data_IF_168592491323
#
_entry.id   IF_168592491323
#
_cell.length_a   1.000
_cell.length_b   1.000
_cell.length_c   1.000
_cell.angle_alpha   90.00
_cell.angle_beta   90.00
_cell.angle_gamma   90.00
#
_symmetry.space_group_name_H-M   'P 1'
#
loop_
_entity.id
_entity.type
_entity.pdbx_description
1 polymer ?
#
# COMPACT_ATOMS: atom_id res chain seq x y z
N UNK A 1 2.16 -10.62 12.47
CA UNK A 1 2.21 -9.23 13.63
C UNK A 1 0.65 -8.46 13.07
N UNK A 2 -0.28 -9.18 14.17
CA UNK A 2 -1.81 -8.57 13.80
C UNK A 2 -1.95 -6.79 14.46
N UNK A 3 -2.82 -5.98 13.90
CA UNK A 3 -2.65 -4.21 14.02
C UNK A 3 -3.86 -4.26 14.44
N UNK A 4 -4.63 -3.56 15.58
CA UNK A 4 -6.45 -3.62 15.61
C UNK A 4 -6.21 -2.13 16.50
N UNK A 5 -7.42 -1.50 15.61
CA UNK A 5 -7.69 -0.10 15.86
C UNK A 5 -8.71 -0.45 17.03
N UNK A 6 -8.91 0.33 18.11
CA UNK A 6 -9.97 0.24 18.98
C UNK A 6 -10.78 1.72 19.35
N UNK A 7 -11.54 2.23 18.49
CA UNK A 7 -12.81 3.40 18.98
C UNK A 7 -11.56 4.28 19.00
N UNK A 8 -10.64 4.41 17.89
CA UNK A 8 -9.26 5.06 17.66
C UNK A 8 -9.98 6.65 17.19
N UNK A 9 -9.95 7.85 17.46
CA UNK A 9 -9.95 9.25 17.18
C UNK A 9 -8.89 10.04 17.25
N UNK A 10 -8.83 11.20 16.23
CA UNK A 10 -7.84 11.87 15.90
C UNK A 10 -8.32 13.20 15.53
N UNK A 11 -8.36 14.36 16.66
CA UNK A 11 -8.81 15.59 16.33
C UNK A 11 -7.40 16.46 16.45
N UNK A 12 -7.33 16.97 15.54
CA UNK A 12 -6.22 18.32 15.33
C UNK A 12 -6.32 19.34 16.06
N UNK A 13 -5.27 20.25 16.20
CA UNK A 13 -5.57 21.71 17.28
C UNK A 13 -6.69 22.85 16.21
N UNK A 14 -7.07 22.54 15.25
CA UNK A 14 -7.96 23.35 14.28
C UNK A 14 -8.92 22.71 14.90
N UNK A 15 -9.16 21.90 15.11
CA UNK A 15 -10.59 21.37 15.58
C UNK A 15 -10.99 20.65 14.48
N UNK A 16 -9.57 20.00 13.61
CA UNK A 16 -10.05 19.22 12.52
C UNK A 16 -10.46 17.77 13.14
N UNK A 17 -11.04 17.10 12.71
CA UNK A 17 -11.43 15.61 12.92
C UNK A 17 -11.03 14.64 11.85
N UNK A 18 -10.09 14.31 11.75
CA UNK A 18 -9.39 13.33 10.81
C UNK A 18 -10.15 12.05 10.76
N UNK A 19 -9.85 11.29 12.16
CA UNK A 19 -10.89 9.94 12.14
C UNK A 19 -11.51 10.16 13.29
N UNK A 20 -12.87 9.13 12.90
CA UNK A 20 -13.58 9.46 14.15
C UNK A 20 -14.21 8.01 14.35
N UNK A 21 -13.77 7.81 15.66
CA UNK A 21 -14.42 6.15 16.03
C UNK A 21 -14.10 5.43 15.40
N UNK A 22 -12.78 4.88 14.57
CA UNK A 22 -12.33 3.91 13.85
C UNK A 22 -11.78 2.65 14.78
N UNK A 23 -12.40 1.67 14.00
CA UNK A 23 -12.36 -0.11 14.63
C UNK A 23 -12.14 -0.64 13.68
N UNK A 24 -11.08 -1.26 13.78
CA UNK A 24 -10.61 -2.56 12.77
C UNK A 24 -9.35 -3.18 12.77
N UNK A 25 -9.52 -4.46 12.54
CA UNK A 25 -8.50 -5.26 13.31
C UNK A 25 -8.08 -5.79 11.36
N UNK A 26 -6.49 -5.51 11.40
CA UNK A 26 -6.30 -5.68 10.36
C UNK A 26 -5.52 -7.13 10.32
N UNK A 27 -5.42 -8.11 9.40
CA UNK A 27 -5.02 -9.72 9.31
C UNK A 27 -3.43 -9.11 8.66
N UNK A 28 -2.64 -10.82 9.80
CA UNK A 28 -1.42 -10.71 9.84
C UNK A 28 -0.79 -11.14 8.29
N UNK A 29 0.17 -10.99 7.88
CA UNK A 29 0.84 -11.63 6.63
C UNK A 29 -0.08 -11.25 5.62
N UNK A 30 -0.81 -10.37 5.47
CA UNK A 30 -1.61 -9.84 4.43
C UNK A 30 -1.66 -8.26 3.99
N UNK A 31 -1.90 -7.82 2.62
CA UNK A 31 -1.75 -6.91 2.55
C UNK A 31 -3.60 -5.90 3.07
N UNK A 32 -3.70 -5.02 3.94
CA UNK A 32 -4.58 -4.28 3.79
C UNK A 32 -4.36 -3.02 2.75
N UNK A 33 -5.23 -2.55 2.36
CA UNK A 33 -5.20 -1.34 1.55
C UNK A 33 -6.09 -0.50 1.84
N UNK A 34 -6.26 0.83 2.53
CA UNK A 34 -6.95 1.77 2.74
C UNK A 34 -7.22 2.91 1.73
N UNK A 35 -8.14 3.18 0.92
CA UNK A 35 -8.79 3.89 -0.22
C UNK A 35 -9.88 4.39 -0.10
N UNK A 36 -9.94 5.86 -0.73
CA UNK A 36 -10.97 7.06 -0.27
C UNK A 36 -10.34 8.68 -1.02
N UNK A 37 -10.97 8.98 -0.71
CA UNK A 37 -11.02 10.69 -1.61
C UNK A 37 -9.81 11.43 -0.54
N UNK A 38 -9.29 12.28 -1.33
CA UNK A 38 -8.15 13.39 -0.64
C UNK A 38 -8.62 13.46 0.87
N UNK A 39 -7.87 13.58 1.56
CA UNK A 39 -7.63 14.16 2.85
C UNK A 39 -9.47 13.58 3.74
N UNK A 40 -9.62 11.94 3.68
CA UNK A 40 -10.12 11.23 4.50
C UNK A 40 -9.99 10.53 5.67
N UNK A 41 -8.49 10.67 6.02
CA UNK A 41 -8.12 10.25 7.12
C UNK A 41 -6.64 9.16 6.78
N UNK A 42 -6.84 8.55 5.43
CA UNK A 42 -6.18 7.75 5.06
C UNK A 42 -4.27 7.62 5.80
N UNK A 43 -3.56 8.41 5.28
CA UNK A 43 -2.58 8.80 6.04
C UNK A 43 -2.37 9.09 7.54
N UNK A 44 -3.48 9.88 7.99
CA UNK A 44 -3.05 9.75 9.28
C UNK A 44 -3.64 8.49 10.20
N UNK A 45 -4.32 7.45 9.85
CA UNK A 45 -4.65 6.32 10.23
C UNK A 45 -3.11 6.02 10.17
N UNK A 46 -2.63 5.83 9.14
CA UNK A 46 -0.99 5.48 8.78
C UNK A 46 0.04 5.32 9.47
N UNK A 47 0.03 7.02 9.53
CA UNK A 47 1.03 7.70 10.54
C UNK A 47 0.46 7.31 12.16
N UNK A 48 -0.37 6.75 12.67
CA UNK A 48 -0.85 6.37 13.95
C UNK A 48 -0.23 4.93 13.94
N UNK A 49 0.02 3.99 13.11
CA UNK A 49 0.64 2.97 13.86
C UNK A 49 1.90 2.66 13.93
N UNK A 50 2.72 3.88 13.40
CA UNK A 50 4.10 3.90 13.92
C UNK A 50 4.15 5.03 14.90
N UNK A 51 3.34 6.05 15.74
CA UNK A 51 3.43 6.98 16.40
C UNK A 51 3.95 7.95 16.18
N UNK A 52 3.94 8.29 14.19
CA UNK A 52 3.94 9.46 14.27
C UNK A 52 3.26 10.73 14.25
N UNK A 53 2.06 9.87 14.57
CA UNK A 53 0.45 11.10 14.77
C UNK A 53 -0.27 9.80 16.12
N UNK A 54 0.01 10.80 17.33
CA UNK A 54 -0.93 10.40 18.45
C UNK A 54 -2.33 10.40 18.64
N UNK A 55 -3.22 8.95 18.90
CA UNK A 55 -4.60 9.25 18.60
C UNK A 55 -5.07 10.55 19.62
N UNK A 56 -5.99 11.36 20.02
CA UNK A 56 -6.74 11.48 20.76
C UNK A 56 -7.74 11.11 21.64
N UNK A 57 -8.30 9.83 21.26
CA UNK A 57 -8.48 8.79 22.38
C UNK A 57 -8.83 7.73 21.34
N UNK A 58 -9.13 6.52 22.35
CA UNK A 58 -8.88 4.85 22.01
C UNK A 58 -7.52 4.70 21.42
N UNK A 59 -7.57 3.31 21.56
CA UNK A 59 -6.45 2.42 21.68
C UNK A 59 -5.47 2.07 20.33
N UNK A 60 -4.73 1.62 19.49
CA UNK A 60 -4.11 0.92 18.60
C UNK A 60 -2.99 -0.28 19.28
N UNK A 61 -3.22 -1.70 18.63
CA UNK A 61 -2.79 -2.70 19.08
C UNK A 61 -1.48 -3.93 18.29
N UNK A 62 -0.34 -3.67 18.78
CA UNK A 62 0.12 -4.70 17.79
C UNK A 62 0.31 -5.83 18.75
N UNK A 63 -0.58 -7.19 18.00
CA UNK A 63 -0.01 -8.17 18.51
C UNK A 63 -0.79 -8.06 20.04
N UNK A 64 -1.90 -7.25 20.55
CA UNK A 64 -2.56 -7.50 21.20
C UNK A 64 -1.58 -6.53 22.61
N UNK A 65 -0.56 -5.99 22.51
CA UNK A 65 0.18 -5.09 23.09
C UNK A 65 -0.29 -3.26 22.49
N UNK A 66 -0.36 -2.66 23.45
CA UNK A 66 -0.67 -1.09 23.14
C UNK A 66 0.35 -0.52 22.59
N UNK A 67 0.59 0.21 21.47
CA UNK A 67 1.83 0.58 20.73
C UNK A 67 1.99 1.88 21.78
N UNK A 68 1.65 2.77 22.59
CA UNK A 68 1.81 3.83 23.15
C UNK A 68 2.68 3.12 24.27
N UNK A 69 2.94 1.90 24.97
CA UNK A 69 3.52 1.15 26.02
C UNK A 69 4.74 1.27 25.52
N UNK A 70 4.65 1.40 23.98
CA UNK A 70 6.27 0.81 23.30
C UNK A 70 7.04 1.98 23.17
N UNK A 71 8.45 1.86 23.33
CA UNK A 71 9.48 3.17 22.81
C UNK A 71 9.23 3.51 21.57
N UNK A 72 9.11 4.78 21.34
CA UNK A 72 8.66 5.34 19.98
C UNK A 72 9.65 4.75 19.13
N UNK A 73 10.73 5.01 19.37
CA UNK A 73 12.20 4.28 18.30
C UNK A 73 12.32 3.26 18.18
N UNK A 74 12.19 2.06 19.21
CA UNK A 74 11.89 1.27 19.12
C UNK A 74 11.24 0.33 18.13
N UNK A 75 9.68 0.99 17.90
CA UNK A 75 8.69 0.75 17.39
C UNK A 75 9.25 0.96 15.67
N UNK A 76 9.27 2.00 15.50
CA UNK A 76 10.05 2.94 13.96
C UNK A 76 10.81 2.30 13.42
N UNK A 77 11.90 1.72 14.12
CA UNK A 77 12.66 0.67 14.18
C UNK A 77 12.16 -0.82 13.18
N UNK A 78 11.23 -1.07 14.08
CA UNK A 78 10.61 -2.42 13.55
C UNK A 78 9.62 -2.54 13.14
N UNK A 79 9.39 -0.99 11.81
CA UNK A 79 8.05 -1.07 11.09
C UNK A 79 9.21 -0.11 10.16
N UNK A 80 8.93 -1.14 9.00
CA UNK A 80 9.42 -0.49 7.62
C UNK A 80 8.04 0.39 6.84
N UNK A 81 8.50 1.91 6.50
CA UNK A 81 7.88 2.55 6.02
C UNK A 81 8.37 3.52 4.63
N UNK A 82 7.76 3.45 3.57
CA UNK A 82 7.73 3.94 2.12
C UNK A 82 6.71 5.34 1.92
N UNK A 83 7.59 5.94 2.11
CA UNK A 83 6.77 7.57 2.28
C UNK A 83 6.37 7.65 0.20
N UNK A 84 5.37 8.48 0.21
CA UNK A 84 4.97 8.90 -1.50
C UNK A 84 5.70 9.01 -2.41
N UNK A 85 7.20 10.57 -1.64
CA UNK A 85 7.48 11.18 -2.51
C UNK A 85 9.16 10.39 -2.34
N UNK A 86 9.54 8.86 -2.00
CA UNK A 86 10.18 8.05 -1.42
C UNK A 86 11.26 8.52 -0.02
N UNK A 87 11.30 9.79 0.35
CA UNK A 87 12.21 10.68 1.32
C UNK A 87 13.00 10.12 1.47
N UNK A 88 14.46 9.83 0.60
CA UNK A 88 15.65 9.62 0.53
C UNK A 88 16.45 10.91 0.88
N UNK A 89 17.76 10.96 1.72
CA UNK A 89 18.30 11.50 2.06
C UNK A 89 19.36 11.83 1.11
N UNK A 90 19.43 13.27 0.96
CA UNK A 90 20.13 14.05 -0.60
C UNK A 90 21.48 13.81 -0.65
N UNK A 91 21.93 14.16 0.37
CA UNK A 91 23.49 13.58 0.63
C UNK A 91 24.12 12.15 1.23
N UNK A 92 23.30 11.14 1.18
CA UNK A 92 23.73 10.26 1.53
C UNK A 92 23.21 9.33 -0.08
N UNK A 93 24.68 8.08 -0.63
CA UNK A 93 24.12 7.29 -1.28
C UNK A 93 23.33 6.33 -1.36
N UNK A 94 22.27 5.68 -2.53
CA UNK A 94 21.63 5.00 -2.39
C UNK A 94 21.94 3.65 -1.58
N UNK A 95 23.27 3.22 -1.69
CA UNK A 95 23.44 2.27 -0.40
C UNK A 95 23.45 2.70 1.10
N UNK A 96 23.78 3.86 1.03
CA UNK A 96 23.87 4.37 2.34
C UNK A 96 22.28 4.63 3.13
N UNK A 97 21.62 4.87 1.95
CA UNK A 97 20.18 5.14 2.18
C UNK A 97 19.61 3.90 2.62
N UNK A 98 19.69 2.77 1.89
CA UNK A 98 19.25 1.64 2.50
C UNK A 98 19.70 1.32 3.70
N UNK A 99 21.18 1.49 3.46
CA UNK A 99 21.66 1.19 5.12
C UNK A 99 21.43 1.68 6.58
N UNK A 100 20.88 3.08 5.84
CA UNK A 100 20.07 3.82 7.58
C UNK A 100 19.67 3.29 8.32
N UNK A 101 18.71 2.19 8.39
CA UNK A 101 17.91 2.01 9.54
C UNK A 101 18.54 1.00 10.43
N UNK A 102 19.42 -0.41 9.12
CA UNK A 102 20.23 -1.33 10.23
C UNK A 102 21.19 -0.49 11.02
N UNK A 103 21.91 0.22 10.30
CA UNK A 103 23.08 0.80 11.22
C UNK A 103 22.54 1.94 12.46
N UNK A 104 21.29 2.58 12.11
CA UNK A 104 20.93 2.82 13.34
C UNK A 104 20.38 2.03 14.26
N UNK A 105 20.15 0.98 14.28
CA UNK A 105 19.52 -0.25 15.29
C UNK A 105 20.84 -0.63 15.26
N UNK A 106 21.87 -0.47 15.19
CA UNK A 106 23.49 -0.85 16.01
C UNK A 106 24.04 -2.37 14.75
N UNK A 107 23.46 -2.50 13.48
CA UNK A 107 24.22 -3.39 12.83
C UNK A 107 25.25 -3.40 12.14
N UNK A 108 26.27 -3.33 11.98
CA UNK A 108 27.92 -3.13 11.47
C UNK A 108 27.18 -2.39 10.02
N UNK A 109 28.30 -1.30 9.83
CA UNK A 109 28.43 -0.60 8.39
C UNK A 109 28.57 -1.53 7.48
N UNK A 110 29.29 -2.87 7.37
CA UNK A 110 29.55 -3.54 6.43
C UNK A 110 28.57 -4.82 6.38
N UNK A 111 28.21 -4.82 7.38
CA UNK A 111 26.88 -5.96 6.91
C UNK A 111 25.44 -5.19 6.60
N UNK A 112 25.37 -4.06 7.65
CA UNK A 112 23.98 -3.04 6.54
C UNK A 112 24.53 -3.02 5.17
N UNK A 113 25.62 -2.19 4.45
CA UNK A 113 25.18 -1.93 3.46
C UNK A 113 25.43 -3.75 2.11
N UNK A 114 26.16 -4.52 2.68
CA UNK A 114 25.71 -6.11 2.19
C UNK A 114 24.38 -6.17 2.30
N UNK A 115 23.96 -6.22 3.24
CA UNK A 115 22.12 -6.80 3.08
C UNK A 115 21.77 -5.70 1.99
N UNK A 116 22.00 -4.09 1.97
CA UNK A 116 21.41 -3.29 1.10
C UNK A 116 21.66 -3.37 -0.02
N UNK A 117 22.63 -4.30 -0.55
CA UNK A 117 22.65 -4.44 -2.08
C UNK A 117 22.40 -5.69 -2.43
N UNK A 118 21.75 -6.73 -1.54
CA UNK A 118 20.93 -7.83 -1.86
C UNK A 118 19.72 -7.27 -2.26
N UNK A 119 19.05 -6.34 -1.54
CA UNK A 119 17.68 -5.75 -1.38
C UNK A 119 17.99 -5.03 -2.38
N UNK A 120 19.06 -4.21 -3.19
CA UNK A 120 19.00 -3.49 -4.35
C UNK A 120 18.78 -4.52 -5.71
N UNK A 121 18.62 -5.44 -5.43
CA UNK A 121 18.81 -6.62 -6.44
C UNK A 121 16.93 -7.12 -6.35
N UNK A 122 16.41 -7.66 -4.99
CA UNK A 122 15.31 -7.89 -4.92
C UNK A 122 13.99 -6.67 -5.21
N UNK A 123 14.06 -5.10 -5.63
CA UNK A 123 13.53 -4.41 -6.16
C UNK A 123 13.76 -4.32 -7.10
N UNK A 124 14.92 -4.77 -8.25
CA UNK A 124 15.18 -4.79 -9.37
C UNK A 124 15.74 -3.43 -9.51
N UNK A 125 16.69 -3.19 -8.75
CA UNK A 125 18.00 -2.16 -9.29
C UNK A 125 18.78 -2.77 -9.61
N UNK A 126 20.09 -1.98 -10.41
CA UNK A 126 21.04 -2.83 -10.74
C UNK A 126 21.88 -2.33 -9.52
N UNK A 127 22.56 -2.79 -9.10
CA UNK A 127 24.06 -2.72 -8.47
C UNK A 127 25.07 -1.64 -8.59
N UNK A 128 25.03 -1.13 -9.66
CA UNK A 128 26.06 -0.01 -10.48
C UNK A 128 25.41 1.39 -10.15
N UNK A 129 24.09 1.55 -9.45
CA UNK A 129 23.43 2.72 -8.60
C UNK A 129 23.79 2.63 -7.29
N UNK A 130 24.30 1.59 -6.73
CA UNK A 130 24.83 1.78 -5.07
C UNK A 130 25.81 3.25 -5.05
N UNK A 131 26.74 3.54 -5.87
CA UNK A 131 27.41 4.73 -4.62
C UNK A 131 26.60 5.91 -5.47
N UNK A 132 25.35 5.67 -6.55
CA UNK A 132 24.96 7.24 -7.07
C UNK A 132 24.28 7.93 -5.86
N UNK A 133 23.79 9.16 -6.06
CA UNK A 133 23.00 10.37 -5.50
C UNK A 133 21.61 10.04 -5.64
N UNK A 134 20.47 10.55 -4.99
CA UNK A 134 19.06 10.57 -4.78
C UNK A 134 18.71 11.66 -6.13
N UNK A 135 19.39 12.75 -6.68
CA UNK A 135 19.44 13.28 -7.76
C UNK A 135 19.78 12.82 -8.73
N UNK A 136 20.90 11.88 -8.82
CA UNK A 136 20.98 11.26 -10.17
C UNK A 136 20.20 9.60 -10.81
N UNK A 137 18.82 9.55 -9.76
CA UNK A 137 18.22 8.43 -10.24
C UNK A 137 16.76 9.02 -10.75
N UNK A 138 16.12 8.23 -11.35
CA UNK A 138 14.72 8.62 -12.04
C UNK A 138 13.55 8.43 -10.89
N UNK A 139 12.46 9.29 -10.84
CA UNK A 139 11.35 9.03 -9.61
C UNK A 139 11.45 7.60 -9.40
N UNK A 140 10.90 6.76 -10.31
CA UNK A 140 10.79 5.16 -10.02
C UNK A 140 11.76 4.63 -9.66
N UNK A 141 13.53 4.70 -9.85
CA UNK A 141 14.36 4.13 -8.95
C UNK A 141 14.45 5.05 -7.56
N UNK A 142 14.23 6.47 -7.34
CA UNK A 142 14.52 6.55 -6.08
C UNK A 142 13.46 5.79 -5.30
N UNK A 143 12.00 5.31 -5.73
CA UNK A 143 10.87 4.84 -4.93
C UNK A 143 11.23 3.40 -4.55
N UNK A 144 11.90 2.56 -5.89
CA UNK A 144 12.59 1.49 -5.48
C UNK A 144 13.17 1.50 -4.10
N UNK A 145 14.09 2.17 -4.28
CA UNK A 145 15.49 2.93 -3.14
C UNK A 145 14.56 3.36 -1.53
N UNK A 146 13.64 3.97 -1.74
CA UNK A 146 12.55 3.50 -0.44
C UNK A 146 11.81 2.85 -0.13
N UNK A 147 11.64 1.84 -0.86
CA UNK A 147 10.89 0.33 -0.73
C UNK A 147 11.96 -0.42 0.15
N UNK A 148 13.38 -0.76 -0.77
CA UNK A 148 14.56 -1.31 -0.29
C UNK A 148 14.76 -0.94 1.20
N UNK A 149 14.37 0.46 1.06
CA UNK A 149 15.03 1.23 2.61
C UNK A 149 14.13 0.73 3.73
N UNK A 150 12.91 0.63 3.65
CA UNK A 150 11.52 0.46 3.94
C UNK A 150 12.02 -1.39 4.42
N UNK A 151 12.39 -2.18 3.76
CA UNK A 151 12.10 -4.14 3.82
C UNK A 151 13.80 -3.84 4.98
N UNK A 152 15.23 -2.50 5.38
CA UNK A 152 16.45 -3.23 4.98
C UNK A 152 16.64 -3.63 6.69
N UNK A 153 15.38 -3.23 7.83
CA UNK A 153 15.76 -3.86 8.76
C UNK A 153 14.82 -4.89 9.32
N UNK A 154 14.57 -5.84 7.80
CA UNK A 154 13.51 -6.70 7.67
C UNK A 154 12.09 -6.73 9.04
N UNK A 155 11.81 -5.58 8.49
CA UNK A 155 10.51 -5.44 9.54
C UNK A 155 8.96 -6.54 9.02
N UNK A 156 8.01 -6.61 10.13
CA UNK A 156 7.21 -7.85 9.91
C UNK A 156 6.02 -6.54 9.55
N UNK A 157 5.88 -5.33 9.72
CA UNK A 157 5.25 -4.70 9.45
C UNK A 157 5.56 -3.69 8.27
N UNK A 158 5.07 -3.38 7.02
CA UNK A 158 5.70 -2.60 5.86
C UNK A 158 4.59 -1.39 5.68
N UNK A 159 4.97 -0.40 6.11
CA UNK A 159 3.24 0.82 5.88
C UNK A 159 3.61 1.33 4.24
N UNK A 160 3.20 1.69 3.82
CA UNK A 160 3.27 2.51 2.25
C UNK A 160 1.80 3.36 2.28
N UNK A 161 2.66 4.67 1.81
CA UNK A 161 1.55 5.85 1.91
C UNK A 161 2.08 6.56 0.74
N UNK A 162 0.50 6.16 -0.51
CA UNK A 162 0.87 6.83 -1.70
C UNK A 162 2.09 6.64 -2.46
N UNK A 163 2.93 5.05 -2.47
CA UNK A 163 4.21 5.05 -2.85
C UNK A 163 4.27 5.33 -4.85
N UNK A 164 3.10 5.06 -5.34
CA UNK A 164 3.39 5.20 -6.53
C UNK A 164 2.41 6.27 -7.65
N UNK A 165 2.09 7.17 -6.11
CA UNK A 165 1.75 8.16 -6.62
C UNK A 165 2.61 8.78 -7.70
N UNK A 166 3.70 9.28 -7.36
CA UNK A 166 4.58 9.87 -8.42
C UNK A 166 5.34 9.68 -9.34
N UNK A 167 4.82 8.45 -9.82
CA UNK A 167 5.62 7.42 -10.88
C UNK A 167 5.25 7.77 -11.93
N UNK A 168 5.44 7.70 -13.10
CA UNK A 168 4.53 7.59 -14.49
C UNK A 168 3.99 5.90 -14.53
N UNK A 169 3.28 5.52 -16.03
CA UNK A 169 2.47 4.70 -15.64
C UNK A 169 2.90 3.69 -15.69
N UNK A 170 3.88 3.33 -16.97
CA UNK A 170 4.62 2.23 -17.21
C UNK A 170 5.43 1.50 -15.57
N UNK A 171 6.31 2.34 -14.94
CA UNK A 171 7.41 2.30 -14.21
C UNK A 171 6.11 1.80 -12.73
N UNK A 172 4.87 2.49 -12.77
CA UNK A 172 4.00 2.25 -11.97
C UNK A 172 3.57 0.84 -11.75
N UNK A 173 3.44 0.08 -13.16
CA UNK A 173 2.73 -1.01 -12.99
C UNK A 173 3.72 -2.15 -12.81
N UNK A 174 5.16 -1.74 -13.20
CA UNK A 174 6.17 -2.79 -12.78
C UNK A 174 6.12 -2.76 -11.23
N UNK A 175 6.24 -1.35 -10.77
CA UNK A 175 6.18 -1.22 -9.11
C UNK A 175 5.35 -1.77 -8.34
N UNK A 176 4.03 -1.56 -9.15
CA UNK A 176 3.17 -2.34 -8.23
C UNK A 176 2.97 -4.17 -8.45
N UNK A 177 3.58 -4.86 -9.52
CA UNK A 177 3.69 -6.35 -10.06
C UNK A 177 5.17 -6.55 -8.75
N UNK A 178 6.30 -5.95 -8.61
CA UNK A 178 7.12 -5.81 -8.16
C UNK A 178 6.70 -6.22 -6.72
N UNK A 179 6.02 -5.43 -6.32
CA UNK A 179 5.24 -5.08 -4.67
C UNK A 179 4.64 -6.15 -4.21
N UNK A 180 3.82 -6.77 -5.23
CA UNK A 180 2.77 -8.32 -5.28
C UNK A 180 3.59 -8.85 -4.68
N UNK A 181 4.53 -9.63 -5.62
CA UNK A 181 5.59 -10.50 -5.39
C UNK A 181 6.66 -10.43 -4.06
N UNK A 182 7.09 -9.11 -3.67
CA UNK A 182 7.90 -9.32 -2.27
C UNK A 182 7.02 -9.73 -1.39
N UNK A 183 5.78 -8.86 -1.30
CA UNK A 183 4.69 -8.97 -0.38
C UNK A 183 4.37 -10.56 0.27
N UNK A 184 4.33 -11.42 -0.84
CA UNK A 184 4.36 -13.38 -1.08
C UNK A 184 5.31 -13.67 -0.61
N UNK A 185 6.55 -13.08 -0.96
CA UNK A 185 7.51 -13.86 -1.33
C UNK A 185 7.99 -13.57 0.43
N UNK A 186 7.97 -12.56 0.93
CA UNK A 186 8.39 -12.22 2.16
C UNK A 186 7.60 -12.07 3.42
N UNK A 187 5.94 -12.83 3.60
CA UNK A 187 5.42 -13.21 4.34
C UNK A 187 4.68 -11.75 5.45
N UNK A 188 5.05 -10.79 4.90
CA UNK A 188 4.47 -9.68 5.78
C UNK A 188 3.17 -9.06 5.36
N UNK A 189 2.84 -8.33 6.31
CA UNK A 189 1.81 -7.43 7.02
C UNK A 189 2.21 -5.98 6.47
N UNK A 190 1.29 -6.08 5.25
CA UNK A 190 1.59 -4.86 4.76
C UNK A 190 0.38 -3.80 4.79
N UNK A 191 0.09 -2.51 5.40
CA UNK A 191 -0.48 -1.58 5.28
C UNK A 191 -0.46 -0.25 4.34
N UNK A 192 -1.56 -0.57 3.21
CA UNK A 192 -1.20 0.37 1.96
C UNK A 192 -2.27 1.24 1.82
N UNK A 193 -1.58 2.72 1.23
CA UNK A 193 -2.69 3.85 1.45
C UNK A 193 -2.59 3.90 -0.15
N UNK A 194 -4.06 4.09 -0.55
CA UNK A 194 -3.63 4.65 -2.08
C UNK A 194 -5.17 6.01 -1.99
N UNK A 195 -5.63 6.49 -3.42
CA UNK A 195 -6.79 7.16 -3.86
C UNK A 195 -6.93 6.39 -4.83
N UNK A 196 -6.60 5.51 -5.72
CA UNK A 196 -6.71 4.18 -6.53
C UNK A 196 -7.57 3.06 -5.99
N UNK A 197 -8.58 3.16 -6.34
CA UNK A 197 -9.47 1.78 -6.53
C UNK A 197 -8.68 0.63 -7.08
N UNK A 198 -8.25 0.83 -8.46
CA UNK A 198 -7.78 -0.38 -9.70
C UNK A 198 -6.65 -0.57 -8.68
N UNK A 199 -5.69 0.43 -8.08
CA UNK A 199 -4.30 0.27 -7.31
C UNK A 199 -4.74 -0.89 -5.94
N UNK A 200 -5.68 -0.26 -5.25
CA UNK A 200 -6.26 -0.99 -4.13
C UNK A 200 -7.17 -2.48 -4.73
N UNK A 201 -7.63 -2.56 -5.53
CA UNK A 201 -8.04 -3.67 -5.95
C UNK A 201 -6.67 -4.81 -6.42
N UNK A 202 -6.10 -4.22 -6.89
CA UNK A 202 -4.78 -4.98 -7.65
C UNK A 202 -3.94 -5.75 -6.22
N UNK A 203 -3.69 -4.98 -5.26
CA UNK A 203 -2.34 -4.87 -4.20
C UNK A 203 -3.06 -5.71 -2.98
N UNK A 204 -4.32 -5.34 -2.64
CA UNK A 204 -5.11 -5.57 -1.52
C UNK A 204 -5.97 -6.98 -1.09
N UNK A 205 -5.52 -8.37 -0.46
CA UNK A 205 -5.97 -8.95 0.07
C UNK A 205 -7.55 -8.43 0.91
N UNK A 206 -7.19 -7.72 1.90
CA UNK A 206 -8.61 -6.75 2.00
C UNK A 206 -8.33 -5.27 2.15
N UNK A 207 -9.26 -4.78 1.40
CA UNK A 207 -9.80 -3.36 0.89
C UNK A 207 -10.79 -2.26 2.02
N UNK A 208 -10.31 -1.45 2.30
CA UNK A 208 -11.01 -0.88 3.00
C UNK A 208 -11.01 1.04 2.90
N UNK A 209 -12.34 0.71 2.22
CA UNK A 209 -13.13 2.26 1.18
C UNK A 209 -13.77 3.04 2.89
N UNK A 210 -12.78 4.09 2.64
CA UNK A 210 -13.17 4.93 3.64
C UNK A 210 -14.09 6.75 2.97
N UNK A 211 -14.49 7.54 3.69
CA UNK A 211 -15.14 8.02 3.64
C UNK A 211 -14.66 9.08 4.65
N UNK A 212 -15.36 10.68 4.78
CA UNK A 212 -14.24 11.69 5.70
C UNK A 212 -14.18 11.20 7.17
N UNK A 213 -13.67 11.73 7.61
CA UNK A 213 -13.07 11.39 9.19
C UNK A 213 -12.66 9.62 9.46
N UNK A 214 -12.36 9.12 8.41
CA UNK A 214 -11.80 7.48 8.42
C UNK A 214 -12.78 6.91 8.55
N UNK A 215 -14.03 6.84 8.11
CA UNK A 215 -15.63 6.28 7.97
C UNK A 215 -15.42 5.13 7.27
N UNK A 216 -15.48 3.85 7.76
CA UNK A 216 -15.62 2.88 7.04
C UNK A 216 -16.95 2.47 6.47
N UNK A 217 -16.80 2.82 4.75
CA UNK A 217 -18.10 2.80 4.23
C UNK A 217 -18.12 1.07 3.64
N UNK A 218 -17.01 0.11 3.74
CA UNK A 218 -16.69 -1.21 3.02
C UNK A 218 -15.66 -1.70 3.70
N UNK A 219 -15.69 -2.57 4.01
CA UNK A 219 -14.26 -3.38 3.87
C UNK A 219 -14.91 -4.82 3.00
N UNK A 220 -14.35 -5.51 2.71
CA UNK A 220 -13.97 -6.81 1.87
C UNK A 220 -13.00 -6.85 1.07
N UNK A 221 -12.89 -8.64 0.64
CA UNK A 221 -11.90 -8.50 -0.68
C UNK A 221 -12.33 -7.96 -2.10
N UNK A 222 -11.42 -7.77 -2.92
CA UNK A 222 -11.41 -6.94 -3.88
C UNK A 222 -13.06 -7.76 -4.52
N UNK A 223 -13.26 -8.58 -4.93
CA UNK A 223 -14.49 -9.60 -4.99
C UNK A 223 -15.50 -9.50 -4.59
N UNK A 224 -15.27 -9.34 -2.73
CA UNK A 224 -16.78 -8.87 -2.56
C UNK A 224 -17.06 -7.45 -2.61
N UNK A 225 -16.36 -6.43 -2.58
CA UNK A 225 -16.89 -5.16 -2.71
C UNK A 225 -17.59 -5.31 -4.26
N UNK A 226 -16.61 -5.76 -5.46
CA UNK A 226 -17.71 -5.55 -6.63
C UNK A 226 -18.67 -5.99 -6.63
N UNK A 227 -19.01 -7.47 -5.80
CA UNK A 227 -20.34 -8.39 -6.34
C UNK A 227 -21.11 -7.50 -5.27
N UNK A 228 -20.92 -6.93 -4.14
CA UNK A 228 -22.01 -6.43 -3.23
C UNK A 228 -21.42 -5.21 -2.42
N UNK A 229 -21.84 -4.28 -3.41
CA UNK A 229 -21.51 -2.97 -2.75
C UNK A 229 -22.17 -2.69 -1.87
N UNK A 230 -21.87 -2.14 -0.58
CA UNK A 230 -22.61 -2.04 0.43
C UNK A 230 -23.43 -0.38 0.57
N UNK A 231 -23.61 0.23 -0.59
CA UNK A 231 -23.99 1.66 -0.64
C UNK A 231 -23.95 2.25 -1.93
N UNK A 232 -24.71 2.97 -2.31
CA UNK A 232 -24.28 3.75 -3.58
C UNK A 232 -23.12 4.18 -3.86
N UNK A 233 -22.64 5.35 -2.58
CA UNK A 233 -21.40 5.70 -2.64
C UNK A 233 -20.05 4.64 -3.14
N UNK A 234 -20.29 3.23 -2.63
CA UNK A 234 -19.43 2.47 -3.07
C UNK A 234 -19.64 1.89 -4.11
N UNK A 235 -20.74 1.65 -4.55
CA UNK A 235 -21.14 1.27 -5.96
C UNK A 235 -20.59 2.55 -6.96
N UNK A 236 -20.65 4.34 -6.83
CA UNK A 236 -20.11 4.89 -7.44
C UNK A 236 -18.63 4.86 -7.31
N UNK A 237 -18.11 4.91 -6.48
CA UNK A 237 -16.96 4.57 -5.91
C UNK A 237 -15.87 4.09 -6.62
N UNK A 238 -16.67 2.66 -6.93
CA UNK A 238 -16.09 1.45 -7.48
C UNK A 238 -15.90 1.50 -8.70
N UNK A 239 -16.82 2.27 -9.53
CA UNK A 239 -17.49 2.20 -10.68
C UNK A 239 -18.37 0.93 -11.49
N UNK A 240 -19.20 0.55 -10.21
CA UNK A 240 -20.33 -0.48 -10.96
C UNK A 240 -21.12 0.23 -11.35
N UNK A 241 -21.49 1.13 -10.82
CA UNK A 241 -23.16 1.76 -11.16
C UNK A 241 -22.74 2.51 -12.45
N UNK A 242 -21.78 3.15 -13.26
CA UNK A 242 -21.76 4.17 -14.25
C UNK A 242 -21.61 2.47 -15.55
N UNK A 243 -21.95 1.20 -15.19
CA UNK A 243 -20.89 0.44 -16.08
C UNK A 243 -19.83 0.56 -16.26
N UNK A 244 -18.78 1.56 -16.11
CA UNK A 244 -17.56 1.23 -16.68
C UNK A 244 -16.91 0.33 -16.38
N UNK A 245 -17.65 -0.86 -15.22
CA UNK A 245 -16.76 -2.43 -15.01
C UNK A 245 -17.71 -3.34 -15.72
N UNK A 246 -19.08 -2.22 -15.74
CA UNK A 246 -19.88 -3.43 -16.48
C UNK A 246 -19.37 -4.51 -17.63
N UNK A 247 -19.17 -5.34 -18.23
CA UNK A 247 -18.39 -5.84 -19.26
C UNK A 247 -19.34 -7.08 -19.70
N UNK A 248 -19.95 -7.01 -21.20
CA UNK A 248 -20.01 -7.50 -21.89
C UNK A 248 -19.86 -8.37 -22.70
N UNK A 249 -20.05 -9.83 -22.74
CA UNK A 249 -19.93 -10.82 -24.02
C UNK A 249 -20.57 -10.27 -25.52
N UNK A 250 -19.43 -9.53 -26.62
CA UNK A 250 -19.71 -9.65 -27.82
C UNK A 250 -19.56 -10.47 -28.67
N UNK A 251 -19.81 -10.66 -29.80
CA UNK A 251 -19.24 -12.06 -30.88
C UNK A 251 -19.11 -10.79 -31.68
N UNK A 252 -18.05 -11.21 -32.35
CA UNK A 252 -17.22 -10.73 -33.44
C UNK A 252 -16.69 -11.78 -34.85
N UNK A 253 -16.60 -11.17 -35.95
CA UNK A 253 -15.85 -12.18 -36.87
C UNK A 253 -14.78 -12.80 -36.32
N UNK A 254 -13.56 -12.21 -35.46
CA UNK A 254 -12.78 -12.72 -34.88
C UNK A 254 -12.82 -13.52 -33.60
N UNK A 255 -13.94 -13.53 -33.37
CA UNK A 255 -13.82 -14.18 -31.50
C UNK A 255 -14.87 -13.48 -30.82
N UNK A 256 -14.83 -14.11 -29.76
CA UNK A 256 -15.41 -13.02 -28.63
C UNK A 256 -14.81 -12.00 -27.99
N UNK A 257 -15.19 -11.04 -27.61
CA UNK A 257 -14.72 -10.06 -27.01
C UNK A 257 -15.24 -9.34 -25.63
N UNK A 258 -14.96 -8.87 -25.02
CA UNK A 258 -15.88 -7.96 -23.91
C UNK A 258 -15.58 -6.61 -24.03
N UNK A 259 -16.97 -6.30 -24.09
CA UNK A 259 -17.30 -4.73 -24.08
C UNK A 259 -17.99 -3.78 -23.08
N UNK A 260 -17.54 -2.50 -23.05
CA UNK A 260 -18.18 -1.94 -21.78
C UNK A 260 -19.68 -1.40 -22.02
N UNK A 261 -19.92 -0.76 -20.80
CA UNK A 261 -21.46 -0.03 -21.01
C UNK A 261 -21.84 0.98 -22.74
N UNK A 262 -21.00 0.95 -22.95
CA UNK A 262 -20.43 1.99 -24.54
C UNK A 262 -20.59 1.44 -25.43
N UNK A 263 -20.31 0.28 -25.69
CA UNK A 263 -19.77 -0.65 -26.39
C UNK A 263 -18.28 -1.15 -27.13
N UNK A 264 -17.18 -0.69 -26.38
CA UNK A 264 -15.85 -0.28 -26.50
C UNK A 264 -15.39 -1.61 -26.08
N UNK A 265 -14.50 -1.97 -26.92
CA UNK A 265 -13.78 -3.46 -27.00
C UNK A 265 -12.31 -3.09 -25.87
N UNK A 266 -12.59 -3.53 -24.40
CA UNK A 266 -12.11 -4.07 -23.28
C UNK A 266 -10.66 -4.82 -22.84
N UNK A 267 -11.24 -6.08 -23.94
CA UNK A 267 -10.46 -7.31 -23.59
C UNK A 267 -10.94 -8.70 -25.09
N UNK A 268 -9.96 -9.27 -25.13
CA UNK A 268 -10.35 -10.61 -25.74
C UNK A 268 -10.63 -11.58 -25.23
N UNK A 269 -11.59 -12.84 -25.60
CA UNK A 269 -11.65 -14.06 -24.39
C UNK A 269 -10.64 -14.65 -25.46
N UNK A 270 -9.68 -15.15 -25.04
CA UNK A 270 -8.39 -16.44 -25.40
C UNK A 270 -9.19 -17.34 -24.50
N UNK A 271 -9.42 -18.34 -25.78
CA UNK A 271 -10.53 -19.53 -25.38
C UNK A 271 -9.38 -20.41 -24.24
N UNK A 272 -9.49 -20.52 -23.29
CA UNK A 272 -9.58 -21.47 -22.07
C UNK A 272 -9.66 -21.43 -20.87
N UNK A 273 -11.18 -20.96 -21.13
CA UNK A 273 -12.10 -21.07 -19.46
C UNK A 273 -12.56 -22.18 -19.48
N UNK A 274 -12.92 -22.69 -18.22
CA UNK A 274 -13.84 -24.17 -18.10
C UNK A 274 -15.08 -23.47 -18.75
N UNK A 275 -15.26 -24.81 -19.56
CA UNK A 275 -16.88 -24.88 -20.19
C UNK A 275 -17.80 -24.80 -19.12
N UNK A 276 -18.45 -23.54 -18.72
CA UNK A 276 -20.11 -23.09 -18.32
C UNK A 276 -21.06 -24.07 -18.86
N UNK A 277 -21.19 -25.32 -18.79
CA UNK A 277 -22.39 -25.92 -18.47
C UNK A 277 -23.55 -25.01 -18.25
N UNK A 278 -24.03 -24.79 -19.10
CA UNK A 278 -25.68 -23.87 -19.42
C UNK A 278 -26.49 -24.99 -18.19
#
# INVERSE_FOLDING_TARGET
>A
MAIEFRSVTKRFADGTIAVDDFSLVLPTHKTTVFVGSSGCGKTTLLRMINRLIEPTSGEITIDDEPIQDRDPVQLRRGIGYVLQNAGLLPHFTVLDNVATVPVLSGVSKKQARARALELLDIVGLDRALADRYPRQLSGGQQQRVGVARGLAADPDILLMDEPFGAVDPIVRKELQTETIRLQRDLDKTVVFVTHDIDEAFLLGDQVVILEKGARIAQVGSPSEIMENPATDFVAEFVGVDRGSRALSLKKTPHGTVLVDAAGRTQGVLTGNGPEAGL
#
